data_IF_127259371601
#
_entry.id   IF_127259371601
#
_cell.length_a   1.000
_cell.length_b   1.000
_cell.length_c   1.000
_cell.angle_alpha   90.00
_cell.angle_beta   90.00
_cell.angle_gamma   90.00
#
_symmetry.space_group_name_H-M   'P 1'
#
loop_
_entity.id
_entity.type
_entity.pdbx_description
1 polymer ?
#
# COMPACT_ATOMS: atom_id res chain seq x y z
N UNK A 1 -5.63 -7.19 -23.30
CA UNK A 1 -6.65 -6.16 -23.43
C UNK A 1 -6.12 -4.73 -22.63
N UNK A 2 -5.56 -4.12 -23.23
CA UNK A 2 -4.89 -2.61 -22.36
C UNK A 2 -6.49 -1.38 -21.95
N UNK A 3 -6.63 -1.24 -21.41
CA UNK A 3 -8.09 -0.12 -20.65
C UNK A 3 -7.10 0.47 -20.19
N UNK A 4 -6.86 2.00 -20.90
CA UNK A 4 -6.89 2.83 -19.68
C UNK A 4 -7.87 3.18 -19.02
N UNK A 5 -7.78 2.55 -17.49
CA UNK A 5 -9.01 3.05 -16.93
C UNK A 5 -7.66 4.21 -16.08
N UNK A 6 -7.38 5.42 -16.73
CA UNK A 6 -7.74 6.51 -15.98
C UNK A 6 -9.33 6.90 -15.44
N UNK A 7 -9.18 6.82 -14.54
CA UNK A 7 -10.41 6.88 -13.25
C UNK A 7 -10.63 8.29 -13.69
N UNK A 8 -11.53 8.95 -14.21
CA UNK A 8 -11.62 9.82 -14.59
C UNK A 8 -12.21 11.14 -13.39
N UNK A 9 -10.94 11.53 -12.91
CA UNK A 9 -11.77 12.67 -11.59
C UNK A 9 -13.03 13.18 -11.44
N UNK A 10 -14.00 13.41 -10.41
CA UNK A 10 -14.63 14.36 -10.78
C UNK A 10 -14.39 16.17 -11.00
N UNK A 11 -15.26 16.22 -11.31
CA UNK A 11 -14.82 18.10 -11.20
C UNK A 11 -14.41 18.86 -10.28
N UNK A 12 -15.02 18.63 -9.03
CA UNK A 12 -14.34 19.08 -7.76
C UNK A 12 -12.96 18.61 -7.57
N UNK A 13 -12.77 16.77 -7.67
CA UNK A 13 -11.36 16.25 -7.55
C UNK A 13 -10.44 17.09 -8.70
N UNK A 14 -10.82 17.44 -9.85
CA UNK A 14 -9.99 18.09 -10.27
C UNK A 14 -9.43 19.34 -10.42
N UNK A 15 -10.24 20.26 -9.61
CA UNK A 15 -10.33 21.55 -9.09
C UNK A 15 -9.47 21.98 -7.76
N UNK A 16 -9.77 20.67 -7.32
CA UNK A 16 -9.09 20.85 -5.84
C UNK A 16 -7.60 20.20 -6.36
N UNK A 17 -6.94 19.64 -7.30
CA UNK A 17 -5.70 19.64 -7.76
C UNK A 17 -5.17 20.19 -8.37
N UNK A 18 -5.83 21.53 -9.13
CA UNK A 18 -5.98 22.18 -10.21
C UNK A 18 -5.41 23.55 -8.93
N UNK A 19 -5.95 23.80 -8.16
CA UNK A 19 -5.85 24.78 -6.94
C UNK A 19 -4.36 24.34 -5.65
N UNK A 20 -3.79 23.48 -6.03
CA UNK A 20 -2.80 23.01 -5.41
C UNK A 20 -1.47 24.21 -5.16
N UNK A 21 -1.19 24.65 -4.19
CA UNK A 21 -0.10 25.50 -4.28
C UNK A 21 1.20 24.73 -3.83
N UNK A 22 1.12 23.76 -3.57
CA UNK A 22 2.16 22.94 -3.34
C UNK A 22 3.30 21.82 -4.35
N UNK A 23 4.50 21.74 -4.11
CA UNK A 23 5.00 20.92 -5.08
C UNK A 23 5.00 19.50 -4.15
N UNK A 24 4.78 18.57 -4.66
CA UNK A 24 4.75 17.18 -4.34
C UNK A 24 5.30 16.00 -5.37
N UNK A 25 6.45 16.36 -6.40
CA UNK A 25 7.07 15.83 -7.14
C UNK A 25 8.15 15.50 -6.68
N UNK A 26 8.32 15.48 -5.25
CA UNK A 26 9.81 14.64 -4.86
C UNK A 26 8.87 13.50 -3.87
N UNK A 27 7.98 13.54 -3.65
CA UNK A 27 7.37 12.82 -2.65
C UNK A 27 6.70 11.15 -3.56
N UNK A 28 6.47 9.86 -2.89
CA UNK A 28 6.39 9.01 -3.59
C UNK A 28 5.59 7.89 -2.40
N UNK A 29 4.29 7.31 -3.10
CA UNK A 29 3.54 6.50 -2.60
C UNK A 29 3.73 5.26 -2.78
N UNK A 30 3.20 4.38 -1.90
CA UNK A 30 3.25 2.94 -2.12
C UNK A 30 1.98 2.41 -1.89
N UNK A 31 1.15 1.77 -2.34
CA UNK A 31 -0.16 1.00 -1.58
C UNK A 31 -0.11 -0.33 -2.27
N UNK A 32 0.01 -0.99 -0.61
CA UNK A 32 -0.38 -2.53 -0.64
C UNK A 32 -1.72 -2.81 -0.55
N UNK A 33 -2.07 -3.95 -1.28
CA UNK A 33 -3.56 -4.31 -1.96
C UNK A 33 -3.37 -5.38 -1.45
N UNK A 34 -3.91 -5.75 -0.23
CA UNK A 34 -3.83 -7.03 0.55
C UNK A 34 -5.06 -8.17 0.34
N UNK A 35 -5.51 -7.76 -0.78
CA UNK A 35 -6.48 -8.97 -1.56
C UNK A 35 -6.00 -10.40 -1.20
N UNK A 36 -7.41 -10.86 -1.59
CA UNK A 36 -6.95 -12.64 -2.08
C UNK A 36 -6.77 -12.88 -3.61
N UNK A 37 -7.20 -12.07 -4.17
CA UNK A 37 -7.15 -12.77 -5.64
C UNK A 37 -5.80 -12.20 -6.41
N UNK A 38 -5.43 -13.01 -6.99
CA UNK A 38 -3.91 -12.86 -7.93
C UNK A 38 -4.06 -12.55 -9.05
N UNK A 39 -2.99 -11.81 -9.39
CA UNK A 39 -3.16 -10.91 -10.98
C UNK A 39 -2.83 -12.06 -11.82
N UNK A 40 -4.04 -11.60 -12.78
CA UNK A 40 -4.57 -10.38 -13.18
C UNK A 40 -6.03 -10.46 -13.46
N UNK A 41 -6.44 -11.38 -11.92
CA UNK A 41 -8.25 -11.02 -11.71
C UNK A 41 -8.22 -9.53 -11.38
N UNK A 42 -9.95 -9.11 -11.67
CA UNK A 42 -9.89 -7.96 -11.09
C UNK A 42 -10.51 -7.98 -10.02
N UNK A 43 -10.39 -6.67 -9.32
CA UNK A 43 -10.92 -6.48 -8.25
C UNK A 43 -11.78 -4.70 -7.96
N UNK A 44 -12.51 -5.23 -7.33
CA UNK A 44 -13.45 -4.09 -6.74
C UNK A 44 -12.89 -2.74 -5.77
N UNK A 45 -11.86 -3.55 -5.21
CA UNK A 45 -11.06 -2.25 -4.34
C UNK A 45 -9.90 -1.75 -5.70
N UNK A 46 -9.84 -1.99 -6.39
CA UNK A 46 -8.83 -1.43 -7.22
C UNK A 46 -9.43 0.25 -7.78
N UNK A 47 -10.84 0.00 -8.29
CA UNK A 47 -11.41 1.11 -8.11
C UNK A 47 -10.86 2.30 -7.80
N UNK A 48 -10.80 2.23 -6.13
CA UNK A 48 -10.94 2.89 -5.19
C UNK A 48 -9.44 3.75 -5.12
N UNK A 49 -8.47 2.82 -5.16
CA UNK A 49 -7.34 2.48 -5.52
C UNK A 49 -7.34 3.46 -6.59
N UNK A 50 -7.91 3.48 -7.75
CA UNK A 50 -7.25 4.07 -8.50
C UNK A 50 -7.52 5.65 -8.66
N UNK A 51 -8.62 5.91 -8.22
CA UNK A 51 -9.23 7.07 -7.81
C UNK A 51 -7.90 8.04 -6.61
N UNK A 52 -7.91 7.39 -5.83
CA UNK A 52 -6.96 8.15 -4.68
C UNK A 52 -5.29 8.69 -5.42
N UNK A 53 -4.95 7.39 -6.50
CA UNK A 53 -3.89 7.13 -7.36
C UNK A 53 -3.59 8.40 -8.38
N UNK A 54 -5.24 8.50 -8.90
CA UNK A 54 -4.68 9.24 -9.59
C UNK A 54 -5.09 10.52 -8.97
N UNK A 55 -5.49 11.21 -8.01
CA UNK A 55 -5.56 12.48 -7.40
C UNK A 55 -3.93 12.95 -6.88
N UNK A 56 -3.58 11.17 -6.53
CA UNK A 56 -1.97 11.79 -6.32
C UNK A 56 -0.93 12.11 -6.92
N UNK A 57 -1.10 11.29 -8.33
CA UNK A 57 -0.36 11.50 -9.70
C UNK A 57 -0.39 12.83 -10.61
N UNK A 58 -1.97 12.92 -10.20
CA UNK A 58 -2.29 15.03 -10.42
C UNK A 58 -1.57 15.74 -9.47
N UNK A 59 -1.50 15.51 -8.74
CA UNK A 59 -0.69 16.38 -7.57
C UNK A 59 1.52 16.10 -7.49
N UNK A 60 1.40 15.09 -8.81
CA UNK A 60 3.05 14.88 -9.06
C UNK A 60 3.60 14.06 -8.18
N UNK A 61 2.94 13.54 -7.45
CA UNK A 61 3.69 12.04 -6.60
C UNK A 61 4.10 11.04 -7.29
N UNK A 62 4.42 10.09 -7.43
CA UNK A 62 4.54 8.78 -7.63
C UNK A 62 4.38 8.16 -6.78
N UNK A 63 3.67 7.05 -7.83
CA UNK A 63 2.12 6.17 -7.08
C UNK A 63 3.04 4.88 -7.21
N UNK A 64 3.54 3.66 -6.61
CA UNK A 64 3.17 2.23 -7.05
C UNK A 64 2.16 1.73 -6.05
N UNK A 65 1.65 0.63 -6.98
CA UNK A 65 0.78 -0.06 -6.34
C UNK A 65 1.03 -2.11 -6.71
N UNK A 66 1.38 -2.85 -5.24
CA UNK A 66 1.93 -3.77 -5.23
C UNK A 66 0.68 -4.69 -4.27
N UNK A 67 0.45 -5.86 -4.99
CA UNK A 67 -0.59 -6.90 -4.11
C UNK A 67 0.15 -7.81 -3.73
N UNK A 68 0.37 -8.06 -2.20
CA UNK A 68 1.50 -9.19 -1.55
C UNK A 68 0.89 -10.56 -2.02
N UNK A 69 0.04 -10.86 -1.96
CA UNK A 69 -0.65 -11.83 -2.90
C UNK A 69 -0.15 -12.86 -4.18
N UNK A 70 0.72 -11.60 -5.01
CA UNK A 70 1.20 -12.32 -6.13
C UNK A 70 2.66 -12.63 -5.42
N UNK A 71 3.22 -12.35 -4.40
CA UNK A 71 4.31 -13.04 -4.10
C UNK A 71 4.57 -13.69 -2.71
N UNK A 72 5.40 -14.45 -2.79
CA UNK A 72 6.11 -15.32 -1.72
C UNK A 72 6.40 -15.08 -0.19
N UNK A 73 5.59 -14.35 0.51
CA UNK A 73 5.64 -13.35 1.81
C UNK A 73 5.95 -15.19 3.20
N UNK A 74 6.58 -15.15 3.35
CA UNK A 74 6.71 -15.79 4.67
C UNK A 74 6.12 -15.30 5.80
N UNK A 75 5.62 -16.24 6.41
CA UNK A 75 5.17 -16.03 8.34
C UNK A 75 5.93 -15.65 9.03
N UNK A 76 5.99 -14.63 10.11
CA UNK A 76 7.17 -14.40 11.41
C UNK A 76 7.27 -12.86 11.07
N UNK A 77 8.15 -12.83 12.14
CA UNK A 77 8.78 -10.99 12.21
C UNK A 77 10.14 -11.00 11.90
N UNK A 78 10.78 -11.62 11.47
CA UNK A 78 12.30 -10.97 11.38
C UNK A 78 12.26 -10.07 9.88
N UNK A 79 13.34 -9.68 9.59
CA UNK A 79 13.50 -8.92 8.06
C UNK A 79 13.67 -9.73 6.90
N UNK A 80 14.30 -11.06 7.62
CA UNK A 80 14.35 -11.75 6.08
C UNK A 80 14.07 -13.47 6.74
N UNK A 81 13.45 -13.63 6.52
CA UNK A 81 12.29 -14.60 7.04
C UNK A 81 13.20 -16.59 6.57
N UNK A 82 14.28 -16.41 5.20
CA UNK A 82 15.14 -16.78 4.82
C UNK A 82 16.13 -17.71 6.02
N UNK A 83 16.74 -16.38 6.73
CA UNK A 83 18.02 -16.65 7.73
C UNK A 83 16.63 -17.33 9.03
N UNK A 84 15.75 -17.55 8.96
CA UNK A 84 15.20 -18.25 9.96
C UNK A 84 14.37 -19.51 9.90
N UNK A 85 14.64 -20.47 8.40
CA UNK A 85 14.59 -21.64 7.87
C UNK A 85 13.40 -21.76 7.38
N UNK A 86 12.94 -20.56 5.90
CA UNK A 86 12.14 -20.65 4.70
C UNK A 86 12.80 -20.80 4.07
N UNK A 87 12.23 -21.58 2.90
CA UNK A 87 12.91 -21.59 1.84
C UNK A 87 12.63 -20.44 0.83
N UNK A 88 11.85 -19.61 1.41
CA UNK A 88 11.92 -18.30 0.27
C UNK A 88 10.95 -17.36 1.03
N UNK A 89 11.57 -16.03 1.04
CA UNK A 89 10.70 -14.92 1.59
C UNK A 89 11.20 -13.57 0.17
N UNK A 90 9.56 -13.15 -0.04
CA UNK A 90 9.94 -12.01 -1.02
C UNK A 90 10.22 -10.44 -0.21
N UNK A 91 9.48 -10.60 1.19
CA UNK A 91 9.54 -9.64 1.79
C UNK A 91 11.00 -8.62 1.83
N UNK A 92 11.98 -8.77 2.10
CA UNK A 92 12.95 -8.00 2.27
C UNK A 92 12.60 -7.10 0.48
N UNK A 93 12.42 -7.70 -0.73
CA UNK A 93 12.57 -6.30 -1.88
C UNK A 93 11.34 -5.73 -1.75
N UNK A 94 10.01 -6.23 -0.83
CA UNK A 94 8.85 -5.39 -1.40
C UNK A 94 8.91 -4.29 0.31
N UNK A 95 9.78 -4.93 1.44
CA UNK A 95 10.63 -3.79 1.99
C UNK A 95 11.30 -2.89 1.45
N UNK A 96 12.36 -2.87 0.47
CA UNK A 96 12.89 -1.74 0.02
C UNK A 96 11.85 -1.03 -0.29
N UNK A 97 10.79 -1.02 -0.98
CA UNK A 97 10.07 -0.02 -1.81
C UNK A 97 9.00 0.40 -0.76
N UNK A 98 9.10 -0.05 0.44
CA UNK A 98 8.09 0.37 1.90
C UNK A 98 9.09 1.70 2.12
N UNK A 99 10.41 0.75 1.97
CA UNK A 99 11.61 1.99 2.84
C UNK A 99 11.86 3.28 2.24
N UNK A 100 11.52 3.22 0.71
CA UNK A 100 11.50 3.94 -0.56
C UNK A 100 10.23 4.94 -0.49
N UNK A 101 9.26 4.94 -0.16
CA UNK A 101 8.32 5.41 0.27
C UNK A 101 7.42 6.28 1.51
N UNK A 102 7.18 7.60 0.92
CA UNK A 102 7.20 8.54 1.58
C UNK A 102 5.58 8.44 2.27
N UNK A 103 4.91 7.92 1.74
CA UNK A 103 3.51 7.53 2.37
C UNK A 103 3.28 6.12 2.06
N UNK A 104 2.85 5.44 3.09
CA UNK A 104 2.27 4.12 2.62
C UNK A 104 0.80 4.23 2.45
N UNK A 105 0.28 2.85 1.83
CA UNK A 105 -1.18 2.88 2.26
C UNK A 105 -1.57 1.85 1.95
N UNK A 106 -2.22 0.94 3.20
CA UNK A 106 -2.55 -0.28 3.32
C UNK A 106 -4.18 -0.71 2.77
N UNK A 107 -4.30 -1.01 1.83
CA UNK A 107 -5.47 -1.43 1.00
C UNK A 107 -5.81 -3.02 1.73
N UNK A 108 -7.15 -3.09 2.16
CA UNK A 108 -7.81 -4.07 2.56
C UNK A 108 -8.93 -4.40 1.91
N UNK A 109 -9.32 -5.00 1.79
CA UNK A 109 -11.34 -5.44 1.61
C UNK A 109 -11.73 -6.24 3.13
N UNK A 110 -12.80 -5.79 3.61
CA UNK A 110 -13.37 -6.46 4.81
C UNK A 110 -14.30 -7.34 4.16
N UNK A 111 -14.22 -8.48 5.41
CA UNK A 111 -15.13 -9.27 4.80
C UNK A 111 -16.01 -9.97 6.43
N UNK A 112 -16.73 -9.77 6.71
CA UNK A 112 -17.28 -10.45 8.46
C UNK A 112 -17.03 -9.64 9.36
N UNK A 113 -16.72 -8.63 8.71
CA UNK A 113 -15.82 -7.34 10.05
C UNK A 113 -14.50 -7.66 10.17
N UNK A 114 -13.82 -8.30 9.25
CA UNK A 114 -11.94 -8.57 9.44
C UNK A 114 -11.49 -8.45 8.28
N UNK A 115 -10.53 -7.49 8.46
CA UNK A 115 -9.20 -7.47 7.16
C UNK A 115 -8.96 -8.98 7.26
N UNK A 116 -8.56 -8.57 5.41
CA UNK A 116 -7.77 -10.32 5.06
C UNK A 116 -7.00 -11.06 5.66
N UNK A 117 -6.69 -12.17 5.72
CA UNK A 117 -5.36 -12.43 6.08
C UNK A 117 -3.94 -12.01 4.94
N UNK A 118 -4.16 -11.51 4.17
CA UNK A 118 -2.81 -11.15 3.27
C UNK A 118 -2.38 -9.80 4.40
N UNK A 119 -3.66 -8.51 4.60
CA UNK A 119 -3.19 -7.64 5.33
C UNK A 119 -2.65 -7.90 6.69
N UNK A 120 -2.98 -8.86 7.48
CA UNK A 120 -2.60 -9.29 8.79
C UNK A 120 -1.04 -9.72 8.83
N UNK A 121 -0.82 -10.58 7.68
CA UNK A 121 0.78 -11.11 7.41
C UNK A 121 1.32 -9.21 6.91
N UNK A 122 1.29 -8.64 6.14
CA UNK A 122 1.98 -7.85 6.19
C UNK A 122 1.67 -6.77 7.21
N UNK A 123 0.88 -6.43 7.68
CA UNK A 123 1.43 -6.22 9.21
C UNK A 123 1.82 -6.16 9.93
N UNK A 124 2.15 -7.78 9.99
CA UNK A 124 3.46 -8.67 11.10
C UNK A 124 4.22 -8.60 10.11
N UNK A 125 4.82 -8.06 9.28
CA UNK A 125 6.20 -8.11 8.43
C UNK A 125 6.63 -6.92 8.83
N UNK A 126 5.96 -5.54 8.86
CA UNK A 126 6.44 -4.28 8.75
C UNK A 126 6.61 -4.12 9.96
N UNK A 127 6.20 -4.87 11.27
CA UNK A 127 6.82 -5.03 12.35
C UNK A 127 8.27 -5.50 12.56
N UNK A 128 8.62 -6.72 11.43
CA UNK A 128 9.89 -7.21 11.68
C UNK A 128 11.19 -6.14 11.43
N UNK A 129 10.97 -4.81 11.06
CA UNK A 129 11.47 -3.55 10.91
C UNK A 129 11.43 -2.32 12.66
N UNK A 130 10.23 -3.01 13.00
CA UNK A 130 10.03 -2.00 14.16
C UNK A 130 11.07 -1.57 15.12
N UNK A 131 12.23 -2.03 15.24
CA UNK A 131 13.20 -2.12 16.29
C UNK A 131 14.88 -0.96 14.98
N UNK A 132 14.25 -0.82 13.47
CA UNK A 132 14.78 -0.42 13.13
C UNK A 132 15.14 1.20 13.18
N UNK A 133 16.27 1.85 13.00
CA UNK A 133 16.53 3.72 12.91
C UNK A 133 16.53 4.28 11.54
N UNK A 134 16.23 5.12 11.33
CA UNK A 134 16.94 5.87 10.58
C UNK A 134 17.90 7.03 10.68
N UNK A 135 18.14 7.83 9.65
CA UNK A 135 19.82 8.38 10.10
C UNK A 135 20.23 9.59 11.26
N UNK A 136 18.94 9.85 11.86
CA UNK A 136 18.47 11.20 12.70
C UNK A 136 18.26 10.18 14.38
N UNK A 137 18.61 8.42 14.12
CA UNK A 137 18.34 7.69 15.17
C UNK A 137 17.04 7.17 15.48
N UNK A 138 15.91 7.64 14.82
CA UNK A 138 14.44 7.43 15.22
C UNK A 138 14.16 6.19 14.58
N UNK A 139 12.61 5.85 15.27
CA UNK A 139 12.75 4.69 14.30
C UNK A 139 12.51 5.06 12.38
N UNK A 140 12.85 4.13 11.93
CA UNK A 140 12.86 4.16 10.61
C UNK A 140 11.16 4.63 9.81
N UNK A 141 10.19 4.41 10.42
CA UNK A 141 8.71 5.03 10.10
C UNK A 141 9.05 6.21 10.09
N UNK A 142 10.07 6.68 11.45
CA UNK A 142 9.67 8.09 11.71
C UNK A 142 9.65 9.50 10.64
N UNK A 143 8.92 10.23 10.32
CA UNK A 143 8.84 11.55 9.34
C UNK A 143 8.41 10.98 7.97
N UNK A 144 7.37 9.68 7.68
CA UNK A 144 6.34 9.19 6.65
C UNK A 144 4.96 9.06 6.65
N UNK A 145 4.18 9.24 6.26
CA UNK A 145 2.41 9.10 6.47
C UNK A 145 2.25 7.92 6.04
N UNK A 146 1.25 7.19 7.16
CA UNK A 146 0.44 6.12 6.94
C UNK A 146 -0.87 6.86 6.46
N UNK A 147 -1.70 5.79 5.24
CA UNK A 147 -2.93 5.91 5.32
C UNK A 147 -3.54 4.06 5.09
N UNK A 148 -5.16 4.31 5.09
CA UNK A 148 -5.97 3.03 4.98
C UNK A 148 -6.51 3.14 4.29
N UNK A 149 -7.02 2.50 3.14
CA UNK A 149 -8.27 2.06 1.90
C UNK A 149 -9.01 0.45 2.60
N UNK A 150 -10.12 1.03 2.39
CA UNK A 150 -11.03 -0.54 3.13
C UNK A 150 -12.43 0.04 1.92
N UNK A 151 -12.42 -1.78 1.70
CA UNK A 151 -13.61 -2.35 0.98
C UNK A 151 -14.15 -3.09 1.55
N UNK A 152 -15.84 -3.00 1.65
CA UNK A 152 -16.43 -4.18 1.75
C UNK A 152 -17.34 -3.99 1.27
N UNK A 153 -18.32 -5.47 1.32
CA UNK A 153 -19.69 -5.41 0.84
C UNK A 153 -20.93 -4.63 1.08
N UNK A 154 -20.98 -4.95 2.34
CA UNK A 154 -21.80 -4.91 3.49
C UNK A 154 -21.76 -4.17 4.79
N UNK A 155 -20.75 -4.45 5.79
CA UNK A 155 -20.64 -4.05 7.19
C UNK A 155 -19.65 -4.17 7.14
N UNK A 156 -18.13 -3.47 7.86
CA UNK A 156 -17.14 -2.97 8.92
C UNK A 156 -16.20 -2.09 8.36
N UNK A 157 -16.88 -0.89 7.26
CA UNK A 157 -15.93 0.29 7.27
C UNK A 157 -15.53 0.99 8.48
N UNK A 158 -15.90 0.69 9.66
CA UNK A 158 -16.07 1.31 11.06
C UNK A 158 -15.48 1.11 11.94
N UNK A 159 -14.21 -0.27 11.54
CA UNK A 159 -13.29 -0.72 12.63
C UNK A 159 -11.97 -0.62 11.86
#
# INVERSE_FOLDING_TARGET
>A
MNREVASALNTKQEELCQQNKWDFSDLKALFLNCTLKRSPEMLHTEGLIDVAKAIMEKNKITVDVLRPVDHDIAYGVYADMTTQGWDKDDWPQIYEKVNAAHILVITSPIWLGEKFSICTKVIERLCSSSGDLNDAGQYAYCGRVGGYLITGNEDGANI
#
